data_IF_053461741379
#
_entry.id   IF_053461741379
#
_cell.length_a   1.000
_cell.length_b   1.000
_cell.length_c   1.000
_cell.angle_alpha   90.00
_cell.angle_beta   90.00
_cell.angle_gamma   90.00
#
_symmetry.space_group_name_H-M   'P 1'
#
loop_
_entity.id
_entity.type
_entity.pdbx_description
1 polymer ?
#
# COMPACT_ATOMS: atom_id res chain seq x y z
N UNK A 1 18.93 -10.11 -19.21
CA UNK A 1 17.35 -9.44 -20.16
C UNK A 1 17.36 -7.84 -20.20
N UNK A 2 17.84 -7.67 -20.97
CA UNK A 2 17.34 -5.78 -21.55
C UNK A 2 15.88 -5.87 -21.72
N UNK A 3 15.06 -5.57 -20.42
CA UNK A 3 13.81 -4.95 -20.63
C UNK A 3 13.41 -4.49 -21.89
N UNK A 4 12.26 -4.69 -23.03
CA UNK A 4 12.09 -4.42 -24.01
C UNK A 4 10.34 -3.31 -24.01
N UNK A 5 9.69 -4.03 -23.21
CA UNK A 5 8.34 -3.71 -22.75
C UNK A 5 8.30 -3.36 -21.25
N UNK A 6 7.14 -2.34 -20.82
CA UNK A 6 6.90 -2.60 -19.39
C UNK A 6 6.61 -3.28 -18.76
N UNK A 7 5.86 -4.54 -19.30
CA UNK A 7 5.60 -6.02 -18.57
C UNK A 7 6.98 -6.66 -18.40
N UNK A 8 8.42 -6.70 -19.48
CA UNK A 8 9.77 -6.95 -18.74
C UNK A 8 10.21 -6.27 -17.57
N UNK A 9 10.10 -5.16 -17.73
CA UNK A 9 10.60 -4.30 -16.07
C UNK A 9 10.06 -5.10 -15.17
N UNK A 10 8.21 -5.07 -14.99
CA UNK A 10 7.76 -5.46 -13.76
C UNK A 10 8.63 -6.45 -13.76
N UNK A 11 8.30 -8.28 -14.65
CA UNK A 11 8.93 -9.27 -14.39
C UNK A 11 10.15 -9.34 -13.96
N UNK A 12 11.22 -8.88 -14.67
CA UNK A 12 12.95 -8.01 -14.06
C UNK A 12 12.97 -8.05 -12.84
N UNK A 13 12.07 -7.04 -12.51
CA UNK A 13 12.10 -6.32 -10.74
C UNK A 13 11.76 -7.19 -9.89
N UNK A 14 10.53 -8.12 -10.39
CA UNK A 14 10.25 -8.86 -9.30
C UNK A 14 11.31 -10.46 -9.35
N UNK A 15 11.85 -10.92 -10.21
CA UNK A 15 12.81 -11.58 -10.05
C UNK A 15 13.85 -11.21 -9.28
N UNK A 16 14.19 -9.99 -8.86
CA UNK A 16 15.61 -9.48 -8.08
C UNK A 16 15.09 -9.37 -7.05
N UNK A 17 13.86 -8.88 -6.66
CA UNK A 17 12.88 -8.67 -5.39
C UNK A 17 13.16 -10.31 -4.87
N UNK A 18 13.12 -11.00 -5.57
CA UNK A 18 12.77 -12.46 -4.89
C UNK A 18 14.52 -13.43 -4.04
N UNK A 19 15.13 -12.37 -5.25
CA UNK A 19 16.40 -12.96 -5.60
C UNK A 19 17.55 -12.42 -4.55
N UNK A 20 17.58 -11.22 -4.46
CA UNK A 20 17.79 -10.03 -3.82
C UNK A 20 17.00 -9.77 -2.14
N UNK A 21 17.71 -10.30 -1.07
CA UNK A 21 17.38 -10.35 -0.06
C UNK A 21 17.65 -8.26 0.62
N UNK A 22 18.74 -7.97 0.34
CA UNK A 22 18.75 -6.31 0.67
C UNK A 22 17.84 -5.77 -0.61
N UNK A 23 17.27 -5.56 -1.44
CA UNK A 23 16.54 -5.38 -2.44
C UNK A 23 15.13 -5.34 -1.44
N UNK A 24 14.83 -6.85 -1.53
CA UNK A 24 13.36 -7.25 -0.64
C UNK A 24 13.11 -6.29 0.57
N UNK A 25 14.11 -6.12 1.61
CA UNK A 25 14.28 -5.73 3.01
C UNK A 25 13.99 -4.37 2.81
N UNK A 26 14.19 -3.27 1.82
CA UNK A 26 14.47 -1.93 1.39
C UNK A 26 12.53 -1.98 1.14
N UNK A 27 12.16 -2.49 0.26
CA UNK A 27 11.11 -2.48 -0.34
C UNK A 27 9.82 -2.77 0.80
N UNK A 28 10.09 -3.98 1.62
CA UNK A 28 9.54 -4.18 2.76
C UNK A 28 9.30 -3.32 3.71
N UNK A 29 10.44 -2.17 4.25
CA UNK A 29 10.34 -1.31 5.06
C UNK A 29 9.41 -0.21 4.61
N UNK A 30 9.51 0.18 3.42
CA UNK A 30 8.80 1.04 2.58
C UNK A 30 7.23 0.96 2.67
N UNK A 31 6.71 -0.75 2.36
CA UNK A 31 5.44 -1.10 1.96
C UNK A 31 4.76 -1.06 3.96
N UNK A 32 5.90 -1.47 4.80
CA UNK A 32 5.61 -1.14 6.07
C UNK A 32 5.28 -0.30 6.30
N UNK A 33 5.85 1.04 6.17
CA UNK A 33 5.69 2.70 6.44
C UNK A 33 4.55 3.18 5.57
N UNK A 34 4.01 3.14 4.69
CA UNK A 34 2.85 3.43 3.71
C UNK A 34 2.12 2.44 4.88
N UNK A 35 1.59 1.43 5.02
CA UNK A 35 0.80 1.11 5.33
C UNK A 35 0.44 1.28 7.11
N UNK A 36 1.31 1.59 7.73
CA UNK A 36 1.75 2.22 9.27
C UNK A 36 0.85 3.76 8.78
N UNK A 37 1.51 4.28 8.08
CA UNK A 37 1.10 5.57 7.51
C UNK A 37 -0.46 5.75 7.23
N UNK A 38 -1.08 4.97 6.20
CA UNK A 38 -2.14 4.96 6.07
C UNK A 38 -3.37 4.57 7.15
N UNK A 39 -2.55 3.29 8.04
CA UNK A 39 -3.77 3.23 9.44
C UNK A 39 -3.66 3.92 10.01
N UNK A 40 -2.44 4.98 10.11
CA UNK A 40 -2.85 6.41 11.57
C UNK A 40 -3.71 7.56 10.95
N UNK A 41 -3.39 7.48 9.90
CA UNK A 41 -4.51 8.67 8.65
C UNK A 41 -5.43 8.37 9.09
N UNK A 42 -6.20 7.08 8.58
CA UNK A 42 -7.79 6.31 8.56
C UNK A 42 -7.93 6.23 9.94
N UNK A 43 -7.43 5.76 11.26
CA UNK A 43 -7.64 6.30 12.57
C UNK A 43 -7.75 7.35 13.07
N UNK A 44 -6.89 8.50 12.73
CA UNK A 44 -7.39 9.78 13.08
C UNK A 44 -8.61 10.84 12.28
N UNK A 45 -9.20 9.82 11.20
CA UNK A 45 -10.17 10.28 10.19
C UNK A 45 -11.57 9.65 10.83
N UNK A 46 -11.53 8.62 11.19
CA UNK A 46 -12.51 7.87 11.35
C UNK A 46 -12.45 7.17 12.68
N UNK A 47 -11.65 7.12 13.73
CA UNK A 47 -11.43 7.28 14.98
C UNK A 47 -11.44 5.50 15.31
N UNK A 48 -10.56 4.97 16.17
CA UNK A 48 -10.09 3.53 16.59
C UNK A 48 -11.33 2.64 16.76
N UNK A 49 -12.70 2.89 17.57
CA UNK A 49 -13.32 2.33 18.41
C UNK A 49 -14.67 2.14 17.00
N UNK A 50 -14.95 3.33 16.30
CA UNK A 50 -16.27 3.67 15.57
C UNK A 50 -15.85 4.05 14.10
N UNK A 51 -14.37 3.51 14.18
CA UNK A 51 -14.22 3.47 12.34
C UNK A 51 -14.78 2.96 11.08
N UNK A 52 -16.07 1.86 11.55
CA UNK A 52 -16.69 1.55 10.33
C UNK A 52 -17.78 3.01 10.52
N UNK A 53 -18.70 3.13 11.15
CA UNK A 53 -19.55 4.05 11.24
C UNK A 53 -19.41 5.52 11.00
N UNK A 54 -17.90 5.99 11.37
CA UNK A 54 -17.65 6.99 10.60
C UNK A 54 -17.24 6.96 9.19
N UNK A 55 -16.63 5.87 8.53
CA UNK A 55 -16.15 5.45 7.59
C UNK A 55 -17.20 5.46 6.50
N UNK A 56 -18.50 4.81 7.27
CA UNK A 56 -19.13 4.95 6.45
C UNK A 56 -20.02 5.98 6.00
N UNK A 57 -20.01 6.73 7.58
CA UNK A 57 -20.98 8.42 7.16
C UNK A 57 -20.01 9.36 6.17
N UNK A 58 -18.73 9.04 5.98
CA UNK A 58 -18.06 10.09 5.07
C UNK A 58 -18.44 8.89 3.45
N UNK A 59 -18.61 8.15 3.57
CA UNK A 59 -18.41 7.59 2.01
C UNK A 59 -20.21 7.67 1.73
N UNK A 60 -20.88 8.12 2.46
CA UNK A 60 -22.47 8.42 2.42
C UNK A 60 -22.73 9.92 1.72
N UNK A 61 -21.62 10.97 2.26
CA UNK A 61 -21.39 12.27 2.38
C UNK A 61 -20.98 12.45 0.55
N UNK A 62 -19.81 11.08 0.13
CA UNK A 62 -19.30 11.54 -1.24
C UNK A 62 -20.44 10.93 -1.86
N UNK A 63 -21.21 10.27 -1.57
CA UNK A 63 -22.03 9.19 -2.72
C UNK A 63 -21.88 7.81 -3.09
N UNK A 64 -20.88 7.63 -2.21
CA UNK A 64 -19.50 6.04 -2.55
C UNK A 64 -20.92 5.16 -1.83
N UNK A 65 -22.03 5.25 -1.41
CA UNK A 65 -22.67 4.56 -0.55
C UNK A 65 -23.75 4.84 -0.40
#
# INVERSE_FOLDING_TARGET
MIPITDLDYVKLYAERLKKDKSLFKQQKKLIESQMKSSSELAKKMFGENDFKLNARKYLRKLNLL
#
